data_IF_344063291866
#
_entry.id   IF_344063291866
#
_cell.length_a   1.000
_cell.length_b   1.000
_cell.length_c   1.000
_cell.angle_alpha   90.00
_cell.angle_beta   90.00
_cell.angle_gamma   90.00
#
_symmetry.space_group_name_H-M   'P 1'
#
loop_
_entity.id
_entity.type
_entity.pdbx_description
1 polymer ?
#
# COMPACT_ATOMS: atom_id res chain seq x y z
N UNK A 1 -17.34 -27.97 -64.38
CA UNK A 1 -16.52 -29.52 -64.17
C UNK A 1 -15.53 -29.67 -62.45
N UNK A 2 -15.88 -30.99 -61.97
CA UNK A 2 -15.60 -31.90 -60.96
C UNK A 2 -15.75 -30.87 -59.64
N UNK A 3 -17.00 -31.02 -58.54
CA UNK A 3 -17.16 -31.90 -57.57
C UNK A 3 -15.34 -32.47 -56.92
N UNK A 4 -14.84 -32.22 -56.26
CA UNK A 4 -14.48 -32.87 -54.60
C UNK A 4 -14.67 -31.94 -53.46
N UNK A 5 -15.81 -32.82 -52.69
CA UNK A 5 -15.74 -34.19 -52.05
C UNK A 5 -15.03 -33.31 -50.08
N UNK A 6 -15.78 -32.86 -49.34
CA UNK A 6 -15.46 -32.57 -48.22
C UNK A 6 -15.89 -33.83 -47.13
N UNK A 7 -14.57 -34.65 -47.28
CA UNK A 7 -13.91 -35.67 -46.11
C UNK A 7 -14.43 -35.19 -44.51
N UNK A 8 -15.27 -35.81 -43.71
CA UNK A 8 -15.43 -35.49 -42.63
C UNK A 8 -14.34 -36.47 -41.27
N UNK A 9 -14.38 -35.78 -40.19
CA UNK A 9 -13.42 -36.46 -39.53
C UNK A 9 -14.05 -38.26 -38.71
N UNK A 10 -12.89 -38.84 -39.21
CA UNK A 10 -12.66 -40.46 -39.15
C UNK A 10 -13.27 -40.53 -37.42
N UNK A 11 -14.04 -42.45 -37.73
CA UNK A 11 -14.56 -42.84 -36.83
C UNK A 11 -13.56 -43.48 -35.68
N UNK A 12 -11.81 -42.82 -35.78
CA UNK A 12 -10.91 -43.16 -34.85
C UNK A 12 -10.49 -42.02 -33.83
N UNK A 13 -11.51 -40.87 -33.67
CA UNK A 13 -11.16 -40.15 -32.60
C UNK A 13 -12.34 -40.74 -31.78
N UNK A 14 -13.78 -41.20 -32.51
CA UNK A 14 -14.60 -41.74 -30.49
C UNK A 14 -14.53 -42.79 -30.39
N UNK A 15 -13.11 -43.34 -30.66
CA UNK A 15 -12.78 -44.73 -30.31
C UNK A 15 -11.57 -44.32 -28.62
N UNK A 16 -10.77 -43.55 -29.14
CA UNK A 16 -10.17 -43.41 -28.56
C UNK A 16 -10.31 -42.31 -27.19
N UNK A 17 -11.94 -41.64 -26.77
CA UNK A 17 -12.76 -40.84 -25.97
C UNK A 17 -13.16 -41.95 -25.03
N UNK A 18 -13.95 -43.12 -26.15
CA UNK A 18 -14.59 -44.23 -24.85
C UNK A 18 -13.10 -45.28 -24.23
N UNK A 19 -12.32 -44.96 -24.45
CA UNK A 19 -11.37 -45.99 -23.72
C UNK A 19 -10.40 -45.23 -22.79
N UNK A 20 -10.46 -43.91 -22.97
CA UNK A 20 -10.26 -42.94 -21.84
C UNK A 20 -11.12 -42.79 -20.98
N UNK A 21 -12.41 -42.61 -21.27
CA UNK A 21 -13.45 -42.50 -20.43
C UNK A 21 -13.63 -43.98 -19.07
N UNK A 22 -13.68 -45.14 -20.21
CA UNK A 22 -13.45 -46.48 -19.44
C UNK A 22 -12.29 -46.90 -18.27
N UNK A 23 -10.76 -46.11 -18.57
CA UNK A 23 -10.03 -46.11 -17.59
C UNK A 23 -10.34 -45.10 -16.79
N UNK A 24 -11.10 -44.28 -16.89
CA UNK A 24 -11.10 -42.96 -15.47
C UNK A 24 -12.80 -43.75 -14.85
N UNK A 25 -12.89 -44.51 -15.31
CA UNK A 25 -14.24 -44.83 -14.55
C UNK A 25 -13.50 -46.16 -13.99
N UNK A 26 -13.15 -46.89 -14.41
CA UNK A 26 -12.20 -48.07 -13.70
C UNK A 26 -11.13 -47.40 -12.57
N UNK A 27 -10.28 -46.36 -12.32
CA UNK A 27 -9.33 -45.93 -11.81
C UNK A 27 -10.52 -45.36 -10.43
N UNK A 28 -11.81 -44.69 -10.81
CA UNK A 28 -12.39 -44.47 -9.62
C UNK A 28 -13.25 -45.32 -9.16
N UNK A 29 -13.78 -46.70 -9.37
CA UNK A 29 -14.02 -47.92 -8.80
C UNK A 29 -13.20 -48.92 -7.52
N UNK A 30 -11.88 -48.09 -8.22
CA UNK A 30 -10.69 -48.79 -7.41
C UNK A 30 -10.35 -48.21 -6.21
N UNK A 31 -10.71 -46.68 -6.03
CA UNK A 31 -10.98 -45.76 -4.99
C UNK A 31 -11.74 -45.87 -4.32
N UNK A 32 -13.05 -46.47 -4.19
CA UNK A 32 -14.26 -46.75 -3.28
C UNK A 32 -13.81 -48.07 -2.97
N UNK A 33 -13.03 -49.14 -3.21
CA UNK A 33 -13.14 -50.36 -2.77
C UNK A 33 -12.21 -50.62 -1.62
N UNK A 34 -11.04 -49.55 -1.67
CA UNK A 34 -9.98 -49.29 -0.22
C UNK A 34 -10.38 -49.27 0.72
N UNK A 35 -11.77 -48.52 1.20
CA UNK A 35 -12.24 -48.13 2.13
C UNK A 35 -13.37 -49.07 2.91
N UNK A 36 -13.48 -50.34 2.74
CA UNK A 36 -14.40 -51.13 3.79
C UNK A 36 -13.44 -51.97 4.30
N UNK A 37 -12.94 -51.08 5.04
CA UNK A 37 -12.09 -52.48 6.52
C UNK A 37 -13.19 -51.82 7.63
N UNK A 38 -13.72 -52.69 8.39
CA UNK A 38 -14.12 -53.12 9.57
C UNK A 38 -13.66 -52.65 10.68
N UNK A 39 -14.83 -51.84 11.22
CA UNK A 39 -15.13 -51.18 12.48
C UNK A 39 -14.79 -51.80 13.69
N UNK A 40 -14.37 -50.96 14.63
CA UNK A 40 -14.02 -51.85 15.63
C UNK A 40 -14.02 -50.76 16.94
N UNK A 41 -15.02 -51.17 18.27
CA UNK A 41 -14.93 -49.81 19.37
C UNK A 41 -13.84 -49.03 19.89
N UNK A 42 -14.06 -48.45 19.52
CA UNK A 42 -12.76 -47.77 20.39
C UNK A 42 -11.60 -46.91 20.18
N UNK A 43 -11.54 -45.75 20.02
CA UNK A 43 -10.60 -44.87 20.73
C UNK A 43 -10.94 -43.27 19.62
N UNK A 44 -11.47 -42.75 19.62
CA UNK A 44 -11.49 -41.24 18.94
C UNK A 44 -10.10 -40.77 19.55
N UNK A 45 -9.17 -41.06 19.02
CA UNK A 45 -7.94 -40.11 19.09
C UNK A 45 -8.25 -38.92 18.85
N UNK A 46 -8.87 -37.91 19.87
CA UNK A 46 -8.35 -36.38 19.30
C UNK A 46 -7.24 -36.05 19.40
N UNK A 47 -6.92 -35.89 17.71
CA UNK A 47 -5.88 -35.78 17.50
C UNK A 47 -5.68 -34.35 17.69
N UNK A 48 -5.45 -33.99 18.62
CA UNK A 48 -5.68 -32.83 19.73
C UNK A 48 -4.69 -31.55 18.48
N UNK A 49 -5.27 -30.65 18.02
CA UNK A 49 -4.21 -29.65 16.69
C UNK A 49 -3.50 -29.35 17.82
N UNK A 50 -2.44 -29.56 17.90
CA UNK A 50 -1.22 -29.29 19.22
C UNK A 50 -1.39 -27.58 18.65
N UNK A 51 -1.86 -27.06 20.12
CA UNK A 51 -2.09 -25.22 19.90
C UNK A 51 -0.56 -25.20 19.62
N UNK A 52 -0.81 -24.32 18.87
CA UNK A 52 0.20 -23.58 18.16
C UNK A 52 0.57 -22.83 19.31
N UNK A 53 2.59 -22.80 19.62
CA UNK A 53 2.57 -22.29 20.90
C UNK A 53 2.55 -20.89 20.68
N UNK A 54 1.83 -20.43 21.72
CA UNK A 54 1.82 -18.94 22.01
C UNK A 54 3.35 -18.10 21.79
N UNK A 55 3.08 -17.47 21.31
CA UNK A 55 4.36 -16.44 20.79
C UNK A 55 4.67 -15.50 21.45
N UNK A 56 4.20 -15.59 22.70
CA UNK A 56 3.79 -14.57 23.51
C UNK A 56 4.57 -15.16 24.94
N UNK A 57 4.83 -16.14 24.92
CA UNK A 57 5.10 -17.26 25.82
C UNK A 57 6.28 -18.03 25.75
N UNK A 58 7.25 -18.37 26.47
CA UNK A 58 7.91 -19.42 26.25
C UNK A 58 7.79 -20.69 26.69
N UNK A 59 8.62 -21.82 26.36
CA UNK A 59 8.15 -23.59 26.57
C UNK A 59 7.73 -23.35 27.94
N UNK A 60 7.67 -23.01 29.33
CA UNK A 60 7.55 -22.96 30.18
C UNK A 60 6.70 -22.21 30.69
N UNK A 61 6.22 -21.25 29.71
CA UNK A 61 4.91 -20.45 29.83
C UNK A 61 5.51 -18.73 30.59
N UNK A 62 6.68 -18.61 30.81
CA UNK A 62 6.93 -17.50 31.24
C UNK A 62 6.75 -16.20 29.92
N UNK A 63 6.25 -15.05 30.58
CA UNK A 63 6.36 -14.13 29.54
C UNK A 63 7.26 -13.70 28.47
N UNK A 64 6.98 -13.44 27.55
CA UNK A 64 8.73 -13.29 26.25
C UNK A 64 7.68 -12.22 25.54
N UNK A 65 8.72 -11.26 25.04
CA UNK A 65 8.15 -10.19 23.97
C UNK A 65 7.38 -10.70 22.90
N UNK A 66 6.63 -10.53 22.69
CA UNK A 66 5.82 -10.90 20.96
C UNK A 66 6.12 -9.76 20.31
N UNK A 67 5.74 -9.65 18.99
CA UNK A 67 5.53 -8.83 17.98
C UNK A 67 3.90 -8.80 16.88
N UNK A 68 3.80 -7.98 16.63
CA UNK A 68 2.37 -8.55 15.55
C UNK A 68 3.50 -8.19 14.24
N UNK A 69 2.63 -9.32 13.37
CA UNK A 69 2.88 -9.49 12.08
C UNK A 69 3.19 -7.64 11.49
N UNK A 70 4.16 -7.82 10.57
CA UNK A 70 4.60 -6.88 9.34
C UNK A 70 3.24 -6.35 8.46
N UNK A 71 2.63 -5.70 8.06
CA UNK A 71 1.33 -5.55 7.11
C UNK A 71 1.37 -3.64 6.24
N UNK A 72 0.29 -4.15 5.27
CA UNK A 72 0.40 -2.83 4.86
C UNK A 72 -0.52 -2.32 5.34
N UNK A 73 -0.85 -1.34 6.48
CA UNK A 73 -1.67 -0.35 6.93
C UNK A 73 -2.37 0.25 6.19
N UNK A 74 -2.12 0.38 5.03
CA UNK A 74 -2.96 1.29 4.07
C UNK A 74 -3.86 0.76 3.09
N UNK A 75 -3.64 -0.61 3.38
CA UNK A 75 -4.56 -1.89 2.29
C UNK A 75 -6.35 -1.58 2.94
N UNK A 76 -6.97 -1.32 1.73
CA UNK A 76 -8.50 -1.25 1.33
C UNK A 76 -9.12 -0.06 2.81
N UNK A 77 -8.30 1.29 3.13
CA UNK A 77 -8.85 2.08 3.68
C UNK A 77 -8.78 3.10 2.97
N UNK A 78 -10.21 3.83 3.44
CA UNK A 78 -10.28 5.24 2.87
C UNK A 78 -9.47 6.38 2.63
N UNK A 79 -9.21 7.07 1.86
CA UNK A 79 -8.02 7.83 1.95
C UNK A 79 -8.80 9.50 1.69
N UNK A 80 -8.66 10.32 2.39
CA UNK A 80 -9.42 11.26 2.29
C UNK A 80 -8.45 12.15 1.09
N UNK A 81 -8.87 13.06 -0.05
CA UNK A 81 -8.12 13.89 -0.89
C UNK A 81 -9.02 15.08 -0.71
N UNK A 82 -7.85 16.53 -1.06
CA UNK A 82 -8.36 17.45 -1.13
C UNK A 82 -9.09 17.95 -2.63
N UNK A 83 -8.62 17.00 -3.90
CA UNK A 83 -8.63 17.29 -5.15
C UNK A 83 -9.16 15.88 -5.88
N UNK A 84 -10.30 15.77 -6.48
CA UNK A 84 -10.16 14.58 -7.90
C UNK A 84 -11.10 15.04 -8.93
N UNK A 85 -10.44 14.55 -9.99
CA UNK A 85 -10.74 14.86 -10.94
C UNK A 85 -12.54 14.35 -11.56
N UNK A 86 -13.19 14.92 -12.67
CA UNK A 86 -14.06 14.28 -13.37
C UNK A 86 -15.56 14.73 -12.21
N UNK A 87 -15.45 16.00 -11.79
CA UNK A 87 -16.86 16.59 -11.28
C UNK A 87 -16.43 18.40 -11.50
N UNK A 88 -16.56 18.93 -12.80
CA UNK A 88 -17.30 18.40 -13.67
C UNK A 88 -16.42 17.73 -14.21
N UNK A 89 -17.03 16.90 -15.28
CA UNK A 89 -16.15 16.14 -16.06
C UNK A 89 -15.26 16.83 -17.10
N UNK A 90 -13.76 16.50 -17.00
CA UNK A 90 -12.67 17.52 -17.43
C UNK A 90 -11.93 15.79 -18.52
N UNK A 91 -11.21 17.24 -19.70
CA UNK A 91 -10.61 16.05 -20.16
C UNK A 91 -8.89 16.30 -19.51
N UNK A 92 -7.91 15.47 -19.48
CA UNK A 92 -6.87 15.38 -19.25
C UNK A 92 -5.79 14.96 -20.37
N UNK A 93 -4.61 14.93 -20.64
CA UNK A 93 -3.94 14.11 -21.75
C UNK A 93 -2.50 13.60 -21.07
N UNK A 94 -2.45 12.59 -21.35
CA UNK A 94 -0.83 12.01 -20.74
C UNK A 94 -0.41 11.95 -21.87
N UNK A 95 1.10 12.29 -21.29
CA UNK A 95 2.16 12.55 -21.96
C UNK A 95 3.25 11.52 -22.45
N UNK A 96 3.96 10.83 -22.95
CA UNK A 96 4.29 10.03 -23.35
C UNK A 96 5.37 10.46 -23.94
N UNK A 97 6.77 9.80 -24.58
CA UNK A 97 8.16 9.78 -25.23
C UNK A 97 8.55 8.83 -25.54
N UNK A 98 8.62 9.09 -27.26
CA UNK A 98 9.15 8.12 -28.43
C UNK A 98 10.29 8.77 -28.81
N UNK A 99 11.42 8.52 -28.43
CA UNK A 99 12.68 8.99 -29.19
C UNK A 99 12.77 10.59 -28.44
N UNK A 100 13.02 11.24 -29.22
CA UNK A 100 12.96 12.69 -28.94
C UNK A 100 11.10 13.65 -29.17
N UNK A 101 10.37 12.29 -29.59
CA UNK A 101 8.80 13.09 -29.97
C UNK A 101 8.04 12.91 -28.77
N UNK A 102 7.58 14.28 -28.08
CA UNK A 102 6.24 14.11 -27.11
C UNK A 102 4.99 13.81 -27.67
N UNK A 103 4.32 12.71 -27.20
CA UNK A 103 2.95 12.20 -27.54
C UNK A 103 2.00 12.52 -26.71
N UNK A 104 1.47 12.98 -26.78
CA UNK A 104 0.22 13.28 -26.07
C UNK A 104 -1.34 12.78 -26.41
N UNK A 105 -1.49 11.36 -25.50
CA UNK A 105 -3.01 10.95 -25.58
C UNK A 105 -4.03 11.36 -24.27
N UNK A 106 -5.22 11.76 -25.13
CA UNK A 106 -6.34 12.97 -23.88
C UNK A 106 -7.50 11.92 -24.23
N UNK A 107 -7.70 11.94 -22.77
CA UNK A 107 -9.00 10.94 -22.13
C UNK A 107 -9.39 11.80 -21.55
N UNK A 108 -10.96 11.33 -21.29
CA UNK A 108 -11.83 12.12 -20.51
C UNK A 108 -12.11 11.50 -18.86
N UNK A 109 -11.95 12.47 -17.71
CA UNK A 109 -11.98 11.96 -16.33
C UNK A 109 -13.82 12.37 -16.22
N UNK A 110 -14.55 11.50 -15.42
CA UNK A 110 -15.59 11.58 -15.11
C UNK A 110 -15.90 10.53 -14.30
N UNK A 111 -16.10 11.41 -13.18
CA UNK A 111 -16.85 10.31 -12.13
C UNK A 111 -18.44 10.18 -12.15
N UNK A 112 -18.99 10.02 -12.64
CA UNK A 112 -19.87 9.54 -13.00
C UNK A 112 -20.09 8.30 -13.86
N UNK A 113 -19.17 7.97 -14.45
CA UNK A 113 -18.72 6.88 -14.96
C UNK A 113 -17.54 5.63 -14.74
N UNK A 114 -18.39 4.66 -13.87
CA UNK A 114 -16.78 3.69 -13.83
C UNK A 114 -15.99 3.46 -14.51
N UNK A 115 -15.94 4.01 -15.63
CA UNK A 115 -14.72 3.27 -16.93
C UNK A 115 -13.83 4.60 -17.20
N UNK A 116 -14.18 5.69 -16.97
CA UNK A 116 -13.97 6.81 -16.70
C UNK A 116 -13.60 7.84 -15.29
N UNK A 117 -13.53 6.69 -13.93
CA UNK A 117 -13.36 7.46 -12.85
C UNK A 117 -12.04 7.22 -12.36
N UNK A 118 -11.67 7.90 -11.07
CA UNK A 118 -10.29 7.73 -10.80
C UNK A 118 -10.52 8.71 -9.53
N UNK A 119 -11.25 7.59 -8.58
CA UNK A 119 -11.73 7.72 -7.51
C UNK A 119 -10.15 7.41 -6.52
N UNK A 120 -10.42 7.87 -4.90
CA UNK A 120 -9.33 8.02 -3.84
C UNK A 120 -9.28 6.42 -3.72
N UNK A 121 -10.45 5.87 -3.78
CA UNK A 121 -10.37 4.18 -3.50
C UNK A 121 -9.25 3.29 -4.07
N UNK A 122 -8.94 3.62 -5.32
CA UNK A 122 -7.86 3.55 -5.69
C UNK A 122 -6.08 3.49 -5.38
N UNK A 123 -6.34 4.05 -4.76
CA UNK A 123 -5.31 4.73 -3.79
C UNK A 123 -4.57 3.37 -2.71
N UNK A 124 -5.49 2.53 -2.46
CA UNK A 124 -5.39 1.55 -1.27
C UNK A 124 -6.18 0.37 -2.23
N UNK A 125 -6.14 0.00 -3.21
CA UNK A 125 -6.75 -1.43 -3.57
C UNK A 125 -5.75 -2.43 -3.50
N UNK A 126 -6.90 -3.30 -4.57
CA UNK A 126 -5.00 -4.09 -4.59
C UNK A 126 -4.18 -3.57 -5.54
N UNK A 127 -3.32 -3.77 -5.73
CA UNK A 127 -2.27 -3.12 -6.88
C UNK A 127 -2.07 -4.18 -7.87
N UNK A 128 -2.79 -4.20 -9.05
CA UNK A 128 -2.88 -5.19 -9.70
C UNK A 128 -1.92 -4.85 -11.31
N UNK A 129 -0.51 -5.00 -11.30
CA UNK A 129 0.28 -4.58 -12.60
C UNK A 129 -0.95 -4.80 -14.15
N UNK A 130 -1.52 -5.77 -14.13
CA UNK A 130 -2.36 -6.00 -15.34
C UNK A 130 -3.78 -5.49 -15.29
N UNK A 131 -4.08 -4.72 -14.86
CA UNK A 131 -5.36 -3.91 -14.66
C UNK A 131 -4.57 -2.53 -13.41
N UNK A 132 -4.28 -1.80 -13.85
CA UNK A 132 -3.84 -0.42 -12.92
C UNK A 132 -4.68 0.24 -13.02
N UNK A 133 -5.06 0.45 -11.67
CA UNK A 133 -6.25 1.67 -11.38
C UNK A 133 -5.27 2.97 -10.63
N UNK A 134 -5.63 4.08 -10.96
CA UNK A 134 -5.12 5.17 -10.61
C UNK A 134 -6.19 6.43 -10.11
N UNK A 135 -5.89 6.78 -9.30
CA UNK A 135 -6.48 8.08 -8.54
C UNK A 135 -5.88 9.36 -9.10
N UNK A 136 -6.77 9.92 -9.41
CA UNK A 136 -6.27 11.76 -10.43
C UNK A 136 -7.16 12.65 -9.50
N UNK A 137 -5.85 13.81 -9.46
CA UNK A 137 -6.21 14.92 -9.37
C UNK A 137 -6.71 16.01 -10.28
N UNK A 138 -7.56 16.69 -10.13
CA UNK A 138 -7.66 17.89 -11.20
C UNK A 138 -6.66 18.33 -11.71
N UNK A 139 -6.97 18.92 -12.63
CA UNK A 139 -5.82 19.76 -13.57
C UNK A 139 -4.86 20.54 -13.07
N UNK A 140 -3.96 21.21 -13.69
CA UNK A 140 -3.23 22.78 -12.75
C UNK A 140 -3.62 22.87 -11.62
N UNK A 141 -3.07 22.02 -10.87
CA UNK A 141 -3.16 22.47 -9.26
C UNK A 141 -1.58 23.22 -9.11
N UNK A 142 -1.20 24.00 -9.40
CA UNK A 142 0.19 24.39 -9.05
C UNK A 142 0.50 25.18 -7.94
N UNK A 143 1.56 25.43 -7.23
CA UNK A 143 1.99 25.92 -6.01
C UNK A 143 1.44 27.52 -6.15
N UNK A 144 0.64 28.34 -5.13
CA UNK A 144 0.80 27.57 -3.67
C UNK A 144 0.03 26.57 -3.05
N UNK A 145 -1.06 25.75 -3.89
CA UNK A 145 -2.18 25.15 -3.93
C UNK A 145 -1.17 23.74 -4.01
N UNK A 146 -1.54 22.81 -2.80
CA UNK A 146 -0.76 21.74 -2.19
C UNK A 146 -2.12 20.83 -2.95
N UNK A 147 -2.22 19.53 -3.53
CA UNK A 147 -3.02 18.24 -3.52
C UNK A 147 -2.73 17.42 -1.81
N UNK A 148 -3.67 17.05 -1.32
CA UNK A 148 -2.89 16.27 -0.02
C UNK A 148 -3.86 14.79 0.11
N UNK A 149 -3.26 13.83 0.61
CA UNK A 149 -3.61 12.69 0.84
C UNK A 149 -3.69 12.48 2.36
N UNK A 150 -4.89 12.31 2.67
CA UNK A 150 -4.89 12.08 4.06
C UNK A 150 -5.26 10.76 4.42
N UNK A 151 -4.73 9.86 5.07
CA UNK A 151 -4.89 8.38 5.73
C UNK A 151 -5.13 7.92 6.95
N UNK A 152 -6.13 7.86 7.74
CA UNK A 152 -5.86 7.22 9.23
C UNK A 152 -5.55 5.94 9.11
N UNK A 153 -4.95 5.47 10.05
CA UNK A 153 -4.36 3.58 10.09
C UNK A 153 -5.39 3.56 11.05
N UNK A 154 -6.33 4.16 11.60
CA UNK A 154 -7.59 3.70 12.56
C UNK A 154 -6.56 3.05 13.65
N UNK A 155 -5.40 2.96 14.30
CA UNK A 155 -4.50 2.47 15.02
C UNK A 155 -3.05 3.40 14.81
N UNK A 156 -2.34 3.42 16.28
CA UNK A 156 -1.23 3.69 15.98
C UNK A 156 -0.16 1.94 15.51
N UNK A 157 0.72 2.79 14.69
CA UNK A 157 1.66 1.54 14.06
C UNK A 157 2.95 2.14 14.47
N UNK A 158 3.85 1.33 14.28
CA UNK A 158 5.36 1.58 14.54
C UNK A 158 5.51 1.52 12.41
N UNK A 159 5.94 2.85 12.16
CA UNK A 159 5.74 3.22 10.60
C UNK A 159 7.30 2.15 10.15
N UNK A 160 7.44 1.30 8.91
CA UNK A 160 8.55 1.15 8.35
C UNK A 160 8.84 1.79 7.61
N UNK A 161 7.83 2.06 6.40
CA UNK A 161 8.17 3.02 5.22
C UNK A 161 6.64 3.49 4.75
N UNK A 162 6.86 4.56 4.04
CA UNK A 162 5.26 4.88 3.28
C UNK A 162 5.98 4.72 1.61
N UNK A 163 5.13 4.47 0.58
CA UNK A 163 6.03 4.53 -0.63
C UNK A 163 4.55 4.63 -1.68
N UNK A 164 4.59 5.68 -2.43
CA UNK A 164 3.93 5.76 -3.04
C UNK A 164 4.46 5.38 -5.07
N UNK A 165 3.31 5.04 -6.25
CA UNK A 165 3.67 4.52 -7.33
C UNK A 165 2.80 5.46 -7.57
N UNK A 166 3.24 6.38 -8.87
CA UNK A 166 3.14 6.90 -10.13
C UNK A 166 2.61 6.97 -11.10
N UNK A 167 0.94 7.20 -11.90
CA UNK A 167 0.66 7.08 -13.08
C UNK A 167 0.89 8.27 -13.57
N UNK A 168 1.11 9.28 -13.32
CA UNK A 168 1.70 10.73 -13.39
C UNK A 168 3.39 10.47 -13.20
N UNK A 169 4.17 11.73 -13.37
CA UNK A 169 5.00 11.95 -13.14
C UNK A 169 5.19 12.23 -11.75
N UNK A 170 6.27 11.95 -11.18
CA UNK A 170 6.32 12.32 -9.97
C UNK A 170 6.30 13.28 -9.75
N UNK A 171 6.11 14.08 -8.36
CA UNK A 171 5.68 15.72 -7.85
C UNK A 171 7.48 15.88 -8.10
N UNK A 172 7.36 17.67 -8.43
CA UNK A 172 9.06 17.90 -8.17
C UNK A 172 9.09 18.28 -6.55
N UNK A 173 8.15 18.57 -5.57
CA UNK A 173 7.85 18.72 -4.42
C UNK A 173 6.94 18.36 -3.18
N UNK A 174 7.37 17.44 -2.82
CA UNK A 174 6.07 17.06 -1.80
C UNK A 174 6.74 16.60 -0.40
N UNK A 175 5.61 16.46 0.61
CA UNK A 175 6.35 16.37 1.88
C UNK A 175 4.84 15.02 2.82
N UNK A 176 5.67 14.11 3.36
CA UNK A 176 5.41 13.37 4.04
C UNK A 176 5.21 13.87 5.73
N UNK A 177 3.94 14.01 6.12
CA UNK A 177 3.54 14.21 7.68
C UNK A 177 2.79 12.83 8.13
N UNK A 178 3.15 13.13 9.44
CA UNK A 178 2.17 11.98 10.45
C UNK A 178 1.75 13.00 11.53
N UNK A 179 0.68 12.21 12.06
CA UNK A 179 -0.18 12.65 12.97
C UNK A 179 0.36 11.41 14.48
N UNK A 180 0.29 11.36 15.39
CA UNK A 180 0.40 10.63 16.62
C UNK A 180 -1.05 10.77 17.49
N UNK A 181 -2.03 11.65 17.25
CA UNK A 181 -3.21 12.33 18.23
C UNK A 181 -4.52 12.18 17.09
N UNK A 182 -4.61 11.10 15.95
CA UNK A 182 -5.37 10.38 14.83
C UNK A 182 -5.55 11.70 14.72
N UNK A 183 -5.01 12.78 13.75
CA UNK A 183 -5.21 13.70 12.84
C UNK A 183 -5.01 14.93 13.56
N UNK A 184 -5.39 15.30 14.69
CA UNK A 184 -5.52 16.65 14.84
C UNK A 184 -4.44 17.68 15.29
N UNK A 185 -3.48 16.81 15.17
CA UNK A 185 -1.67 17.51 15.04
C UNK A 185 -0.62 16.86 14.08
N UNK A 186 -0.03 17.36 13.23
CA UNK A 186 1.04 16.94 12.52
C UNK A 186 1.82 17.54 12.79
N UNK A 187 3.17 16.65 12.04
CA UNK A 187 4.64 17.11 12.36
C UNK A 187 5.20 16.51 11.05
N UNK A 188 5.77 16.78 10.26
CA UNK A 188 6.71 16.68 9.60
C UNK A 188 7.33 15.45 9.24
N UNK A 189 7.60 14.34 8.44
CA UNK A 189 8.29 13.00 8.33
C UNK A 189 9.23 12.71 7.39
N UNK A 190 9.15 13.80 6.46
CA UNK A 190 9.96 13.57 5.00
C UNK A 190 9.40 14.57 4.09
N UNK A 191 10.70 15.63 3.58
CA UNK A 191 10.49 16.13 2.77
C UNK A 191 11.15 15.82 0.88
N UNK A 192 10.52 16.22 0.20
CA UNK A 192 11.06 16.27 -0.97
C UNK A 192 10.70 16.99 -1.66
N UNK A 193 12.18 17.94 -2.31
CA UNK A 193 12.65 19.33 -3.24
C UNK A 193 13.65 18.97 -3.88
N UNK A 194 14.15 19.53 -4.97
CA UNK A 194 15.11 20.44 -6.06
C UNK A 194 15.23 21.43 -5.47
N UNK A 195 14.29 22.14 -4.32
CA UNK A 195 14.65 23.45 -3.70
C UNK A 195 13.93 23.93 -2.30
N UNK A 196 14.66 22.83 -1.52
CA UNK A 196 14.38 22.68 -0.60
C UNK A 196 14.15 23.87 0.56
N UNK A 197 15.33 24.98 0.62
CA UNK A 197 15.21 25.94 1.28
C UNK A 197 13.38 26.63 0.60
N UNK A 198 13.43 27.02 -0.41
CA UNK A 198 12.36 27.88 -1.27
C UNK A 198 10.95 27.28 -0.30
N UNK A 199 10.80 25.71 -0.89
CA UNK A 199 9.45 25.25 -0.68
C UNK A 199 9.31 24.66 0.80
N UNK A 200 9.91 24.28 1.83
CA UNK A 200 9.74 23.57 2.90
C UNK A 200 10.87 25.24 3.87
N UNK A 201 11.89 25.45 3.41
CA UNK A 201 12.63 26.13 4.96
C UNK A 201 13.73 25.17 5.48
N UNK A 202 14.32 24.19 4.90
CA UNK A 202 15.01 23.31 5.23
C UNK A 202 16.12 23.31 4.33
N UNK A 203 17.24 23.05 4.76
CA UNK A 203 18.33 22.83 4.17
C UNK A 203 18.61 21.62 3.21
N UNK A 204 18.85 21.16 2.19
CA UNK A 204 19.34 20.16 1.40
C UNK A 204 20.44 19.09 1.75
N UNK A 205 19.82 17.96 1.89
CA UNK A 205 20.78 16.85 2.18
C UNK A 205 21.57 16.88 3.09
N UNK A 206 20.53 17.48 4.87
CA UNK A 206 21.18 18.01 5.97
C UNK A 206 21.65 16.73 6.45
N UNK A 207 22.53 16.48 7.17
CA UNK A 207 23.12 15.23 8.09
C UNK A 207 22.51 14.76 9.08
N UNK A 208 22.01 13.36 9.25
CA UNK A 208 21.20 13.03 10.46
C UNK A 208 21.97 12.67 11.73
N UNK A 209 22.27 13.39 12.37
CA UNK A 209 23.08 13.13 13.61
C UNK A 209 22.12 12.65 15.13
N UNK A 210 23.03 11.88 15.95
CA UNK A 210 21.80 11.48 17.17
C UNK A 210 21.22 12.60 18.12
N UNK A 211 21.55 14.09 17.67
CA UNK A 211 20.74 15.09 18.20
C UNK A 211 19.42 15.45 17.02
N UNK A 212 19.51 14.93 15.72
CA UNK A 212 18.59 15.12 15.08
C UNK A 212 17.52 14.49 14.65
N UNK A 213 17.61 12.70 15.51
CA UNK A 213 16.72 12.10 14.65
C UNK A 213 15.98 11.96 14.83
N UNK A 214 15.13 12.73 14.91
CA UNK A 214 13.29 13.06 15.30
C UNK A 214 13.07 14.15 14.13
N UNK A 215 14.21 14.39 13.17
CA UNK A 215 13.67 15.61 12.59
C UNK A 215 13.54 15.14 11.17
N UNK A 216 12.55 15.67 10.36
CA UNK A 216 12.06 15.68 8.98
C UNK A 216 13.16 15.91 8.37
N UNK A 217 14.15 15.34 6.86
CA UNK A 217 15.20 15.83 6.18
C UNK A 217 14.59 16.75 4.81
N UNK A 218 15.08 17.22 4.17
CA UNK A 218 14.72 17.47 2.62
C UNK A 218 15.92 16.85 1.57
N UNK A 219 14.94 15.63 0.93
CA UNK A 219 16.34 15.55 -0.58
C UNK A 219 15.59 16.07 -1.88
N UNK A 220 16.79 15.81 -2.63
CA UNK A 220 16.06 15.76 -4.05
C UNK A 220 15.69 14.52 -4.49
N UNK A 221 16.17 13.21 -3.98
CA UNK A 221 15.74 11.95 -4.15
C UNK A 221 14.36 11.81 -4.49
N UNK A 222 14.23 10.88 -5.71
CA UNK A 222 12.77 10.94 -6.29
C UNK A 222 12.25 11.88 -6.66
N UNK A 223 12.98 13.31 -7.23
CA UNK A 223 11.88 14.14 -7.55
C UNK A 223 12.12 14.75 -9.35
N UNK A 224 12.95 13.50 -9.88
CA UNK A 224 12.91 13.35 -11.23
C UNK A 224 11.53 13.14 -12.02
N UNK A 225 11.35 14.08 -13.05
CA UNK A 225 10.39 14.14 -13.65
C UNK A 225 10.18 12.42 -14.28
N UNK A 226 11.39 11.73 -14.90
CA UNK A 226 11.58 10.49 -15.43
C UNK A 226 11.23 9.40 -14.42
N UNK A 227 10.53 8.06 -14.33
CA UNK A 227 9.69 7.94 -15.81
C UNK A 227 8.23 9.00 -15.34
N UNK A 228 8.08 8.96 -17.17
CA UNK A 228 6.83 9.76 -16.55
C UNK A 228 5.24 8.85 -16.11
N UNK A 229 5.68 7.49 -16.22
CA UNK A 229 4.61 6.61 -15.46
C UNK A 229 5.28 5.42 -14.61
N UNK A 230 4.67 5.06 -13.82
CA UNK A 230 5.15 4.18 -13.35
C UNK A 230 6.48 4.03 -11.72
N UNK A 231 6.61 5.80 -12.06
CA UNK A 231 7.53 6.52 -10.69
C UNK A 231 7.46 6.15 -9.42
N UNK A 232 8.28 5.46 -8.29
CA UNK A 232 8.19 5.15 -7.24
C UNK A 232 9.01 5.94 -5.98
N UNK A 233 8.03 6.34 -5.58
CA UNK A 233 8.38 6.92 -3.99
C UNK A 233 8.89 6.10 -2.93
N UNK A 234 10.07 5.92 -2.04
CA UNK A 234 9.86 5.53 -0.89
C UNK A 234 10.39 6.35 -0.22
N UNK A 235 9.78 6.20 1.30
CA UNK A 235 10.50 6.85 2.24
C UNK A 235 10.52 5.53 3.68
N UNK A 236 11.62 5.48 3.64
CA UNK A 236 11.70 4.41 4.86
C UNK A 236 12.11 5.57 6.48
N UNK A 237 11.36 5.17 7.05
CA UNK A 237 11.67 5.96 8.32
C UNK A 237 12.87 5.51 9.36
N UNK A 238 13.55 4.82 9.28
CA UNK A 238 14.73 4.86 9.75
C UNK A 238 16.41 5.21 9.19
N UNK A 239 15.95 4.81 7.51
CA UNK A 239 16.88 5.22 6.93
C UNK A 239 17.96 6.16 6.80
N UNK A 240 19.27 6.18 7.18
CA UNK A 240 20.46 7.35 7.67
C UNK A 240 20.34 7.59 9.41
N UNK A 241 19.88 7.17 9.88
CA UNK A 241 19.38 7.39 11.32
C UNK A 241 20.37 6.72 11.85
N UNK A 242 21.50 7.00 13.08
CA UNK A 242 22.55 5.99 13.57
C UNK A 242 22.08 5.27 14.82
N UNK A 243 20.84 5.96 15.31
CA UNK A 243 20.46 4.56 16.36
C UNK A 243 19.38 3.80 15.82
N UNK A 244 19.29 3.42 14.91
CA UNK A 244 18.53 2.53 13.76
C UNK A 244 19.00 0.77 13.77
N UNK A 245 19.76 0.79 13.90
CA UNK A 245 21.06 -1.02 14.47
C UNK A 245 21.01 -0.66 15.58
N UNK A 246 20.15 -0.11 16.94
CA UNK A 246 19.78 -0.78 18.02
C UNK A 246 18.16 0.55 18.38
N UNK A 247 17.54 0.11 17.26
CA UNK A 247 16.16 0.63 17.33
C UNK A 247 15.42 0.52 19.18
N UNK A 248 15.73 -1.11 19.44
CA UNK A 248 15.50 -1.64 20.74
C UNK A 248 15.34 -1.00 21.97
N UNK A 249 16.47 -0.19 22.12
CA UNK A 249 17.54 1.00 22.94
C UNK A 249 17.39 2.12 22.53
N UNK A 250 16.65 3.13 21.76
CA UNK A 250 16.66 3.93 21.28
C UNK A 250 15.23 4.57 21.14
N UNK A 251 14.87 5.29 22.65
CA UNK A 251 13.63 5.74 22.82
C UNK A 251 13.46 6.78 21.79
N UNK A 252 14.63 7.34 21.68
CA UNK A 252 14.10 8.59 20.28
C UNK A 252 13.86 7.98 19.17
N UNK A 253 14.23 6.95 18.62
CA UNK A 253 13.37 6.43 17.37
C UNK A 253 12.39 5.60 17.34
N UNK A 254 12.10 4.94 19.25
CA UNK A 254 10.56 4.60 19.63
C UNK A 254 9.42 5.64 19.31
N UNK A 255 9.72 6.92 19.63
CA UNK A 255 8.80 7.89 19.48
C UNK A 255 8.88 8.65 17.89
N UNK A 256 9.89 8.20 17.22
CA UNK A 256 9.84 8.66 15.83
C UNK A 256 9.02 7.80 14.88
N UNK A 257 8.93 6.74 14.93
CA UNK A 257 8.39 5.66 14.28
C UNK A 257 6.68 5.80 13.89
N UNK A 258 6.37 5.71 15.66
CA UNK A 258 4.64 5.62 15.70
C UNK A 258 4.09 6.54 14.43
N UNK A 259 2.76 6.25 14.37
CA UNK A 259 1.79 7.03 13.39
C UNK A 259 0.84 6.62 13.77
N UNK A 260 -0.42 7.33 13.82
CA UNK A 260 -1.31 7.22 13.74
C UNK A 260 -2.39 7.63 12.42
N UNK A 261 -2.05 8.75 11.91
CA UNK A 261 -2.20 8.85 10.38
C UNK A 261 -1.12 9.45 9.40
N UNK A 262 -1.19 9.58 8.31
CA UNK A 262 -0.20 9.60 7.40
C UNK A 262 -0.96 10.76 6.13
N UNK A 263 -0.30 11.72 6.18
CA UNK A 263 -0.65 12.91 5.42
C UNK A 263 0.31 13.03 4.12
N UNK A 264 0.01 12.78 2.79
CA UNK A 264 1.21 13.01 1.83
C UNK A 264 0.72 14.48 0.92
N UNK A 265 1.40 15.36 0.79
CA UNK A 265 0.85 16.97 0.20
C UNK A 265 1.85 16.94 -1.37
N UNK A 266 1.24 17.32 -2.21
CA UNK A 266 2.28 17.44 -2.92
C UNK A 266 1.88 19.12 -3.26
N UNK A 267 3.04 19.45 -3.44
CA UNK A 267 3.31 21.13 -3.08
C UNK A 267 3.74 21.87 -4.54
N UNK A 268 4.28 20.73 -5.80
CA UNK A 268 4.81 21.43 -6.97
C UNK A 268 4.95 20.23 -8.07
N UNK A 269 3.70 20.52 -8.81
CA UNK A 269 4.30 19.92 -10.34
C UNK A 269 5.66 19.84 -11.19
N UNK A 270 6.20 18.98 -11.88
CA UNK A 270 6.80 19.06 -12.57
C UNK A 270 6.49 20.02 -13.96
N UNK A 271 6.62 20.74 -14.84
CA UNK A 271 6.49 21.21 -15.78
C UNK A 271 7.66 21.07 -17.09
N UNK A 272 6.91 21.10 -17.98
CA UNK A 272 7.78 20.04 -19.05
C UNK A 272 8.51 21.46 -20.44
N UNK A 273 8.47 22.77 -19.84
CA UNK A 273 9.18 23.53 -20.36
C UNK A 273 8.29 24.37 -21.45
N UNK A 274 7.01 24.07 -21.39
CA UNK A 274 6.04 24.34 -22.43
C UNK A 274 5.14 25.72 -21.72
N UNK A 275 5.76 26.09 -20.60
CA UNK A 275 4.55 26.76 -19.48
C UNK A 275 4.93 28.60 -20.34
N UNK A 276 6.22 28.91 -21.10
CA UNK A 276 6.31 29.77 -21.69
C UNK A 276 6.20 30.50 -23.16
N UNK A 277 5.48 29.41 -23.34
CA UNK A 277 5.35 29.12 -25.09
C UNK A 277 4.17 28.60 -25.45
N UNK A 278 2.93 27.81 -24.62
CA UNK A 278 1.97 27.86 -24.96
C UNK A 278 1.28 27.64 -23.88
N UNK A 279 0.54 29.01 -23.59
CA UNK A 279 -0.93 29.14 -22.01
C UNK A 279 -2.39 28.12 -22.83
N UNK A 280 -1.75 27.21 -23.81
CA UNK A 280 -2.72 26.11 -24.33
C UNK A 280 -3.38 25.54 -23.11
N UNK A 281 -4.30 25.22 -23.79
CA UNK A 281 -5.30 23.97 -22.47
C UNK A 281 -5.01 23.14 -23.27
N UNK A 282 -4.13 22.39 -24.08
CA UNK A 282 -3.49 21.21 -24.07
C UNK A 282 -2.04 20.81 -22.97
N UNK A 283 -1.53 22.11 -22.97
CA UNK A 283 -0.96 22.06 -21.81
C UNK A 283 -1.13 21.90 -20.85
N UNK A 284 -2.47 22.60 -19.98
CA UNK A 284 -2.95 22.49 -18.58
C UNK A 284 -3.14 21.07 -18.60
N UNK A 285 -4.15 20.79 -19.67
CA UNK A 285 -4.59 19.38 -19.36
C UNK A 285 -3.61 18.68 -19.47
N UNK A 286 -2.03 18.78 -19.49
CA UNK A 286 -1.74 17.71 -18.95
C UNK A 286 -0.67 17.57 -17.67
N UNK A 287 -0.94 18.60 -16.86
CA UNK A 287 -0.62 18.86 -15.27
C UNK A 287 -1.42 18.45 -14.43
N UNK A 288 -1.38 17.40 -13.53
CA UNK A 288 -2.20 16.90 -12.74
C UNK A 288 -1.55 15.67 -12.03
N UNK A 289 -1.68 15.43 -10.69
CA UNK A 289 -0.96 14.24 -9.95
C UNK A 289 -2.31 13.06 -10.00
N UNK A 290 -1.54 11.92 -10.65
CA UNK A 290 -2.10 10.10 -10.52
C UNK A 290 -1.10 9.26 -9.83
N UNK A 291 -2.02 8.19 -8.99
CA UNK A 291 -0.91 7.89 -8.10
C UNK A 291 -1.84 6.04 -7.76
N UNK A 292 -1.32 5.15 -8.31
CA UNK A 292 -1.83 3.90 -8.27
C UNK A 292 -1.73 3.15 -7.22
N UNK A 293 -1.07 3.85 -6.24
CA UNK A 293 -0.63 2.69 -4.86
C UNK A 293 0.36 3.71 -4.06
N UNK A 294 -0.69 3.67 -2.23
CA UNK A 294 -0.20 4.46 -1.28
C UNK A 294 -0.14 3.01 -0.59
N UNK A 295 0.97 2.66 -0.25
CA UNK A 295 1.21 1.84 0.98
C UNK A 295 1.72 2.17 2.29
N UNK A 296 1.51 2.19 3.24
CA UNK A 296 2.42 2.77 5.11
C UNK A 296 2.57 0.80 5.59
N UNK A 297 3.83 0.46 5.11
CA UNK A 297 4.46 -1.09 5.96
C UNK A 297 4.65 -0.39 7.21
N UNK A 298 4.21 -1.45 8.03
CA UNK A 298 4.52 -1.31 9.48
C UNK A 298 4.33 -2.62 10.33
N UNK A 299 3.93 -2.13 11.85
CA UNK A 299 3.17 -3.31 12.66
C UNK A 299 2.15 -2.58 13.49
N UNK A 300 1.29 -2.85 13.84
CA UNK A 300 0.60 -2.29 15.28
C UNK A 300 1.45 -1.89 16.20
N UNK A 301 1.52 -1.14 16.85
CA UNK A 301 2.36 -0.69 18.13
C UNK A 301 1.09 -1.63 19.39
N UNK A 302 2.45 -2.42 20.12
CA UNK A 302 1.60 -3.56 20.99
C UNK A 302 2.68 -3.30 22.39
N UNK A 303 3.78 -2.63 22.19
CA UNK A 303 4.99 -2.57 23.55
C UNK A 303 5.53 -4.13 23.78
N UNK A 304 5.37 -4.63 22.99
CA UNK A 304 6.03 -5.98 22.95
C UNK A 304 4.85 -7.13 23.65
N UNK A 305 3.05 -6.62 23.89
CA UNK A 305 2.73 -7.84 24.77
C UNK A 305 1.81 -8.29 23.93
N UNK A 306 1.91 -8.24 22.43
CA UNK A 306 0.41 -9.05 21.70
C UNK A 306 1.76 -8.72 20.40
N UNK A 307 1.08 -10.45 19.78
CA UNK A 307 1.76 -10.56 18.28
C UNK A 307 0.56 -10.34 17.72
N UNK A 308 -0.63 -9.73 17.79
CA UNK A 308 -1.72 -9.61 16.67
C UNK A 308 -2.73 -8.40 16.86
N UNK A 309 -2.90 -7.76 16.29
CA UNK A 309 -4.40 -6.98 16.40
C UNK A 309 -5.48 -7.73 16.09
N UNK A 310 -6.73 -7.38 16.87
CA UNK A 310 -8.29 -7.78 17.20
C UNK A 310 -8.61 -6.45 16.47
N UNK A 311 -10.25 -6.86 16.48
CA UNK A 311 -11.07 -5.77 16.49
C UNK A 311 -11.97 -6.31 17.81
N UNK A 312 -12.01 -5.13 18.82
CA UNK A 312 -12.97 -4.81 19.38
C UNK A 312 -14.52 -4.88 19.40
N UNK A 313 -15.37 -4.20 20.48
CA UNK A 313 -16.61 -4.47 20.10
C UNK A 313 -17.02 -3.67 19.19
N UNK A 314 -16.28 -2.36 19.08
CA UNK A 314 -16.56 -1.17 18.42
C UNK A 314 -16.25 -0.84 17.25
N UNK A 315 -15.62 -2.37 16.27
CA UNK A 315 -15.14 -2.28 15.54
C UNK A 315 -14.00 -1.55 15.36
N UNK A 316 -12.87 -1.22 16.32
CA UNK A 316 -11.65 -0.77 16.70
C UNK A 316 -10.71 -1.82 16.39
N UNK A 317 -9.45 -1.37 16.10
CA UNK A 317 -8.35 -2.19 15.47
C UNK A 317 -7.33 -1.71 17.05
N UNK A 318 -7.36 -2.82 17.96
CA UNK A 318 -6.91 -2.82 19.37
C UNK A 318 -5.88 -4.15 19.22
N UNK A 319 -5.16 -4.24 19.97
CA UNK A 319 -3.88 -5.10 20.43
C UNK A 319 -4.28 -6.28 21.09
N UNK A 320 -4.29 -8.03 20.54
CA UNK A 320 -4.62 -9.12 21.97
C UNK A 320 -3.84 -8.79 22.86
N UNK A 321 -4.03 -8.08 24.22
CA UNK A 321 -2.89 -7.86 25.23
C UNK A 321 -2.74 -9.36 25.72
N UNK A 322 -1.73 -9.63 26.05
CA UNK A 322 -0.71 -10.43 27.21
C UNK A 322 -0.08 -10.06 28.07
N UNK A 323 0.56 -11.01 29.29
CA UNK A 323 1.34 -10.23 29.77
C UNK A 323 0.42 -9.86 31.18
N UNK A 324 -1.00 -9.60 31.31
CA UNK A 324 -1.39 -9.02 32.66
C UNK A 324 -1.48 -7.64 31.88
N UNK A 325 -1.51 -7.55 30.57
CA UNK A 325 -1.27 -5.25 30.25
C UNK A 325 -3.16 -5.46 29.14
N UNK A 326 -3.32 -4.11 29.58
CA UNK A 326 -4.78 -4.10 28.74
C UNK A 326 -4.18 -2.38 28.06
N UNK A 327 -5.45 -1.87 27.63
CA UNK A 327 -5.60 -1.19 26.52
C UNK A 327 -5.55 -0.97 24.92
N UNK A 328 -5.64 -0.05 24.20
CA UNK A 328 -5.51 -0.41 23.04
C UNK A 328 -4.01 -0.74 22.09
N UNK A 329 -2.76 -0.42 22.89
CA UNK A 329 -1.75 -0.88 22.85
C UNK A 329 -0.84 -1.39 24.13
N UNK A 330 -1.48 -2.39 25.05
CA UNK A 330 -0.54 -2.87 25.82
C UNK A 330 -0.47 -1.80 26.59
N UNK A 331 -0.53 -1.03 27.17
CA UNK A 331 0.12 0.10 27.82
C UNK A 331 -0.18 0.74 29.18
N UNK A 332 -1.07 -0.49 29.67
CA UNK A 332 -1.30 -0.65 31.54
C UNK A 332 -1.40 -1.52 31.62
N UNK A 333 -1.07 -1.93 32.98
CA UNK A 333 -1.81 -2.85 33.74
C UNK A 333 -3.08 -3.82 33.77
N UNK A 334 -3.63 -4.61 33.58
CA UNK A 334 -4.91 -5.32 33.87
C UNK A 334 -5.36 -4.41 35.41
N UNK A 335 -6.53 -4.54 35.78
CA UNK A 335 -6.59 -3.90 37.62
C UNK A 335 -6.08 -5.07 38.31
N UNK A 336 -5.89 -5.00 39.11
CA UNK A 336 -5.00 -6.01 40.37
C UNK A 336 -3.96 -6.78 39.77
N UNK A 337 -3.07 -5.97 38.50
CA UNK A 337 -1.82 -6.62 38.69
C UNK A 337 -0.58 -5.68 38.37
#
# INVERSE_FOLDING_TARGET
>A
DRLLGAAGPGQAGRSMMRAVWEALAALAAVSCLVGAVRGGPGLSMFAGQAAQPDPCSDENGHPRRCIPDFVNAAFGKDVRVSSTCGRPPARYCVVSERGEERLRSCHLCNASDPKKAHPPAFLTDLNNPHNLTCWQSENYLQFPHNVTLTLSLGKKFEVTYVSLQFCSPRPESMAIYKSMDYGRTWVPFQFYSTQCRKMYNRPHRAPITKQNEQEAVCTDSHTDMRPLSGGLIAFSTLDGRPSAHDFDNSPVLQDWVPATDIRVAFSRLHTFGDENEDDSELARDSYFYAVSDLQVGGRCKCNGHAARGVRDRDDSLVCDCRHNTAGPECDRCKPFH
#
